data_IF_933947463070
#
_entry.id   IF_933947463070
#
_cell.length_a   1.000
_cell.length_b   1.000
_cell.length_c   1.000
_cell.angle_alpha   90.00
_cell.angle_beta   90.00
_cell.angle_gamma   90.00
#
_symmetry.space_group_name_H-M   'P 1'
#
loop_
_entity.id
_entity.type
_entity.pdbx_description
1 polymer ?
#
# COMPACT_ATOMS: atom_id res chain seq x y z
N UNK A 1 21.46 17.14 -14.20
CA UNK A 1 21.18 17.43 -13.05
C UNK A 1 21.11 16.92 -11.68
N UNK A 2 22.43 17.11 -10.95
CA UNK A 2 22.34 15.87 -9.70
C UNK A 2 22.25 17.02 -8.64
N UNK A 3 20.93 16.20 -7.83
CA UNK A 3 21.41 16.85 -6.15
C UNK A 3 22.34 16.43 -5.70
N UNK A 4 23.08 16.84 -5.27
CA UNK A 4 24.57 16.67 -4.88
C UNK A 4 23.88 16.56 -2.89
N UNK A 5 23.75 15.49 -2.39
CA UNK A 5 23.76 15.17 -0.84
C UNK A 5 25.15 15.14 -0.23
N UNK A 6 25.43 16.54 0.31
CA UNK A 6 26.83 16.76 1.10
C UNK A 6 26.77 15.65 2.38
N UNK A 7 27.54 14.78 2.28
CA UNK A 7 28.40 14.28 3.67
C UNK A 7 29.52 14.12 3.80
N UNK A 8 30.41 15.25 4.17
CA UNK A 8 31.81 15.14 4.35
C UNK A 8 31.92 14.07 5.78
N UNK A 9 32.62 12.64 5.47
CA UNK A 9 32.73 12.05 6.43
C UNK A 9 34.27 11.71 6.24
N UNK A 10 35.14 12.49 7.04
CA UNK A 10 36.92 12.36 7.28
C UNK A 10 37.26 10.71 7.51
N UNK A 11 38.48 10.11 6.74
CA UNK A 11 39.07 8.91 6.63
C UNK A 11 38.97 8.01 7.84
N UNK A 12 38.82 6.91 8.01
CA UNK A 12 38.80 5.44 8.60
C UNK A 12 38.52 4.50 8.16
N UNK A 13 39.36 4.06 7.65
CA UNK A 13 39.17 2.41 6.79
C UNK A 13 39.05 1.45 8.13
N UNK A 14 37.90 0.52 7.68
CA UNK A 14 37.45 -0.53 8.03
C UNK A 14 36.17 -0.81 6.78
N UNK A 15 36.19 -1.39 6.24
CA UNK A 15 35.50 -2.24 4.76
C UNK A 15 34.77 -3.51 5.54
N UNK A 16 33.95 -2.58 6.48
CA UNK A 16 32.83 -3.47 6.55
C UNK A 16 31.33 -2.77 5.36
N UNK A 17 31.01 -3.41 4.51
CA UNK A 17 29.91 -2.80 3.79
C UNK A 17 28.80 -2.80 4.87
N UNK A 18 28.58 -1.75 5.24
CA UNK A 18 27.18 -1.65 5.86
C UNK A 18 26.05 -1.60 4.93
N UNK A 19 25.40 -2.51 4.95
CA UNK A 19 24.71 -3.49 4.37
C UNK A 19 23.90 -2.01 4.94
N UNK A 20 23.39 -1.06 3.84
CA UNK A 20 22.06 0.53 4.03
C UNK A 20 20.92 -1.08 3.54
N UNK A 21 20.16 -1.09 4.90
CA UNK A 21 19.12 -1.62 5.12
C UNK A 21 18.21 -1.01 3.68
N UNK A 22 18.27 -1.78 2.65
CA UNK A 22 17.11 -1.21 0.76
C UNK A 22 15.59 -0.88 2.13
N UNK A 23 15.56 0.04 2.50
CA UNK A 23 14.13 0.57 3.08
C UNK A 23 13.43 0.98 1.90
N UNK A 24 12.71 -0.09 1.12
CA UNK A 24 11.71 0.18 -0.18
C UNK A 24 10.71 1.40 0.65
N UNK A 25 10.73 1.76 -0.37
CA UNK A 25 10.17 3.08 -1.12
C UNK A 25 8.49 2.35 -1.48
N UNK A 26 7.58 3.25 -0.30
CA UNK A 26 6.00 3.09 -0.46
C UNK A 26 5.42 4.03 -1.35
N UNK A 27 4.63 4.06 -2.70
CA UNK A 27 3.62 5.07 -2.97
C UNK A 27 2.31 4.24 -2.74
N UNK A 28 1.76 5.17 -2.12
CA UNK A 28 0.20 5.37 -1.91
C UNK A 28 -0.55 5.91 -3.33
N UNK A 29 -1.25 4.95 -3.65
CA UNK A 29 -2.17 5.71 -4.87
C UNK A 29 -3.96 5.39 -4.25
N UNK A 30 -4.44 6.24 -4.00
CA UNK A 30 -6.10 6.37 -3.46
C UNK A 30 -7.17 6.94 -4.40
N UNK A 31 -8.14 6.23 -4.28
CA UNK A 31 -9.33 7.04 -5.17
C UNK A 31 -10.55 6.05 -4.89
N UNK A 32 -11.53 6.53 -5.72
CA UNK A 32 -13.22 5.72 -5.70
C UNK A 32 -12.90 4.44 -6.73
N UNK A 33 -13.83 3.62 -6.63
CA UNK A 33 -13.51 2.27 -7.12
C UNK A 33 -14.01 3.09 -8.86
N UNK A 34 -13.56 2.63 -9.68
CA UNK A 34 -12.80 2.41 -11.32
C UNK A 34 -12.83 3.71 -11.31
N UNK A 35 -11.89 4.76 -10.40
CA UNK A 35 -11.32 5.53 -11.01
C UNK A 35 -9.76 5.85 -11.81
N UNK A 36 -9.41 4.25 -11.97
CA UNK A 36 -8.05 3.88 -13.04
C UNK A 36 -6.83 3.28 -12.07
N UNK A 37 -7.06 3.56 -10.37
CA UNK A 37 -6.32 3.19 -9.52
C UNK A 37 -5.40 2.05 -10.37
N UNK A 38 -5.76 0.54 -10.71
CA UNK A 38 -5.04 -0.35 -10.95
C UNK A 38 -4.35 0.41 -12.09
N UNK A 39 -5.05 0.57 -13.56
CA UNK A 39 -4.34 1.11 -13.89
C UNK A 39 -3.49 2.04 -14.49
N UNK A 40 -3.01 3.15 -13.13
CA UNK A 40 -1.77 4.40 -12.90
C UNK A 40 -0.70 3.50 -12.23
N UNK A 41 -1.30 2.11 -11.49
CA UNK A 41 -0.52 1.36 -10.93
C UNK A 41 0.58 0.47 -11.73
N UNK A 42 -0.08 -0.38 -12.78
CA UNK A 42 0.80 -0.99 -13.49
C UNK A 42 1.39 -0.26 -14.76
N UNK A 43 0.93 0.97 -15.30
CA UNK A 43 1.89 2.25 -15.58
C UNK A 43 3.25 2.17 -14.72
N UNK A 44 2.76 2.88 -13.60
CA UNK A 44 4.01 3.01 -12.45
C UNK A 44 5.00 1.94 -12.58
N UNK A 45 4.16 0.66 -12.56
CA UNK A 45 5.22 -0.22 -11.98
C UNK A 45 5.86 -0.94 -13.04
N UNK A 46 5.40 -0.86 -14.67
CA UNK A 46 6.07 -1.02 -15.31
C UNK A 46 7.63 -0.31 -15.95
N UNK A 47 7.18 1.57 -15.52
CA UNK A 47 8.55 2.22 -15.38
C UNK A 47 9.15 2.04 -14.56
N UNK A 48 8.90 1.52 -13.31
CA UNK A 48 9.87 1.23 -12.43
C UNK A 48 10.69 0.05 -12.81
N UNK A 49 10.00 -0.78 -13.34
CA UNK A 49 10.31 -2.44 -13.58
C UNK A 49 11.64 -1.90 -14.61
N UNK A 50 11.30 -1.14 -15.68
CA UNK A 50 11.81 -0.76 -17.26
C UNK A 50 13.17 -0.17 -16.81
N UNK A 51 13.39 0.84 -15.31
CA UNK A 51 14.58 1.52 -14.88
C UNK A 51 15.23 0.51 -13.60
N UNK A 52 15.14 -0.99 -14.03
CA UNK A 52 15.50 -1.57 -13.33
C UNK A 52 15.51 -1.89 -12.10
N UNK A 53 14.26 -1.57 -11.33
CA UNK A 53 13.76 -1.83 -10.14
C UNK A 53 13.16 -2.61 -9.81
N UNK A 54 12.98 -3.04 -8.51
CA UNK A 54 11.92 -4.01 -7.92
C UNK A 54 10.39 -3.75 -7.21
N UNK A 55 9.52 -4.42 -8.29
CA UNK A 55 7.94 -3.24 -7.73
C UNK A 55 7.01 -4.37 -7.57
N UNK A 56 6.44 -4.26 -6.44
CA UNK A 56 5.36 -4.79 -5.48
C UNK A 56 3.83 -4.08 -5.61
N UNK A 57 2.84 -4.61 -6.15
CA UNK A 57 1.59 -3.80 -6.76
C UNK A 57 1.09 -4.95 -5.04
N UNK A 58 0.49 -4.19 -4.10
CA UNK A 58 -0.38 -4.40 -2.95
C UNK A 58 -1.80 -3.96 -3.13
N UNK A 59 -2.89 -4.43 -3.17
CA UNK A 59 -4.19 -3.97 -3.29
C UNK A 59 -4.88 -4.23 -2.01
N UNK A 60 -5.95 -2.96 -1.30
CA UNK A 60 -6.39 -3.53 -0.09
C UNK A 60 -7.41 -4.02 -0.25
N UNK A 61 -8.15 -4.57 -1.12
CA UNK A 61 -8.94 -5.37 -1.57
C UNK A 61 -8.66 -6.97 -0.59
N UNK A 62 -7.54 -6.76 -0.82
CA UNK A 62 -6.81 -8.58 -0.74
C UNK A 62 -7.12 -8.56 0.69
N UNK A 63 -7.14 -7.51 1.33
CA UNK A 63 -7.45 -7.26 3.07
C UNK A 63 -8.50 -7.34 4.05
N UNK A 64 -9.73 -7.49 3.21
CA UNK A 64 -10.92 -7.28 3.67
C UNK A 64 -11.03 -8.35 4.66
N UNK A 65 -11.55 -7.57 5.58
CA UNK A 65 -12.19 -8.88 6.83
C UNK A 65 -13.41 -9.61 6.57
N UNK A 66 -13.07 -11.19 6.52
CA UNK A 66 -14.32 -11.61 6.34
C UNK A 66 -15.38 -11.25 6.64
N UNK A 67 -16.63 -11.72 5.68
CA UNK A 67 -18.02 -11.13 6.28
C UNK A 67 -18.62 -10.97 7.31
N UNK A 68 -18.50 -12.07 8.85
CA UNK A 68 -19.01 -12.33 9.56
C UNK A 68 -18.37 -10.93 10.52
N UNK A 69 -17.32 -10.40 10.66
CA UNK A 69 -16.37 -9.64 11.09
C UNK A 69 -16.68 -7.94 10.82
N UNK A 70 -17.45 -8.02 9.46
CA UNK A 70 -17.72 -6.24 9.26
C UNK A 70 -18.88 -6.36 9.80
N UNK A 71 -18.35 -4.65 9.83
CA UNK A 71 -19.95 -4.05 10.55
C UNK A 71 -21.30 -3.65 9.83
N UNK A 72 -21.98 -4.12 10.85
CA UNK A 72 -23.18 -4.45 9.88
C UNK A 72 -24.18 -2.24 9.98
N UNK A 73 -24.66 -2.38 8.80
CA UNK A 73 -25.17 -0.79 8.69
C UNK A 73 -26.73 -1.29 8.65
N UNK A 74 -27.35 -0.67 9.85
CA UNK A 74 -29.19 -1.87 9.12
C UNK A 74 -29.91 -0.18 8.95
N UNK A 75 -30.81 -0.43 7.84
CA UNK A 75 -31.68 0.63 7.38
C UNK A 75 -32.88 0.60 8.26
N UNK A 76 -32.98 2.03 8.52
CA UNK A 76 -34.42 2.05 9.27
C UNK A 76 -35.48 2.44 8.17
N UNK A 77 -35.78 1.38 7.59
CA UNK A 77 -37.34 1.23 6.34
C UNK A 77 -38.31 0.47 7.07
N UNK A 78 -39.67 0.90 7.03
CA UNK A 78 -40.58 0.64 7.44
C UNK A 78 -41.13 -1.38 6.67
N UNK A 79 -40.68 -2.31 7.79
CA UNK A 79 -41.48 -3.23 7.31
C UNK A 79 -40.68 -4.63 7.31
N UNK A 80 -39.37 -4.52 6.84
CA UNK A 80 -38.18 -5.44 7.25
C UNK A 80 -37.24 -4.81 7.47
N UNK A 81 -36.53 -5.54 8.26
CA UNK A 81 -34.77 -4.83 8.88
C UNK A 81 -33.80 -5.39 8.19
N UNK A 82 -33.54 -4.35 6.99
CA UNK A 82 -32.30 -4.58 5.84
C UNK A 82 -31.50 -3.75 6.25
N UNK A 83 -30.02 -4.52 6.24
CA UNK A 83 -28.54 -4.34 6.70
C UNK A 83 -28.19 -5.01 5.70
N UNK A 84 -26.55 -3.98 5.64
CA UNK A 84 -25.35 -4.20 4.66
C UNK A 84 -23.99 -4.69 5.11
N UNK A 85 -23.54 -4.95 4.65
CA UNK A 85 -21.68 -5.10 5.43
C UNK A 85 -21.39 -3.71 4.82
N UNK A 86 -20.60 -2.99 5.78
CA UNK A 86 -19.44 -1.69 5.66
C UNK A 86 -18.47 -1.76 5.30
N UNK A 87 -18.37 -2.31 4.01
CA UNK A 87 -16.77 -2.14 3.33
C UNK A 87 -15.86 -1.27 2.85
N UNK A 88 -17.35 -0.44 3.22
CA UNK A 88 -16.61 1.48 3.03
C UNK A 88 -15.61 1.57 4.50
N UNK A 89 -16.37 0.67 5.48
CA UNK A 89 -15.16 1.09 6.93
C UNK A 89 -13.86 0.94 6.98
N UNK A 90 -13.67 1.61 7.53
CA UNK A 90 -11.54 1.81 7.46
C UNK A 90 -11.43 0.19 8.70
N UNK A 91 -12.24 0.18 9.39
CA UNK A 91 -12.50 -1.11 10.05
C UNK A 91 -12.65 -2.81 9.07
N UNK A 92 -13.21 -1.93 8.40
CA UNK A 92 -13.19 -3.16 7.26
C UNK A 92 -11.90 -3.89 7.04
N UNK A 93 -10.95 -3.75 7.11
CA UNK A 93 -9.52 -3.83 6.46
C UNK A 93 -8.88 -4.78 7.99
N UNK A 94 -7.92 -5.69 7.72
CA UNK A 94 -6.53 -5.94 8.49
C UNK A 94 -5.46 -5.15 8.21
N UNK A 95 -5.87 -4.45 8.99
CA UNK A 95 -4.65 -3.00 8.93
C UNK A 95 -3.06 -3.94 9.17
N UNK A 96 -3.12 -5.13 10.23
CA UNK A 96 -2.60 -6.00 10.73
C UNK A 96 -1.48 -6.52 9.54
N UNK A 97 -2.40 -7.50 8.85
CA UNK A 97 -2.07 -8.26 7.75
C UNK A 97 -1.51 -7.23 6.53
N UNK A 98 -2.42 -6.21 6.21
CA UNK A 98 -1.80 -5.05 5.15
C UNK A 98 -0.52 -4.87 5.56
N UNK A 99 -0.06 -4.57 6.81
CA UNK A 99 1.28 -4.30 7.68
C UNK A 99 2.14 -4.92 7.03
N UNK A 100 2.13 -6.38 7.58
CA UNK A 100 2.85 -7.16 7.52
C UNK A 100 3.22 -7.82 6.00
N UNK A 101 2.34 -7.65 5.53
CA UNK A 101 2.51 -7.81 3.89
C UNK A 101 3.56 -6.64 3.26
N UNK A 102 3.66 -5.79 3.83
CA UNK A 102 4.61 -4.95 3.37
C UNK A 102 6.15 -4.54 4.22
N UNK A 103 5.79 -5.71 5.41
CA UNK A 103 7.37 -5.80 5.95
C UNK A 103 7.83 -7.02 5.50
N UNK A 104 7.13 -7.78 4.98
CA UNK A 104 7.27 -9.20 4.92
C UNK A 104 8.51 -9.44 3.68
N UNK A 105 8.81 -8.13 3.02
CA UNK A 105 9.34 -8.19 1.28
C UNK A 105 10.40 -7.18 1.35
N UNK A 106 11.31 -7.44 0.63
CA UNK A 106 11.80 -6.30 0.47
C UNK A 106 11.73 -6.55 -1.36
N UNK A 107 11.18 -4.90 -1.61
CA UNK A 107 11.35 -4.76 -2.54
C UNK A 107 11.88 -2.94 -3.01
N UNK A 108 12.08 -2.10 -3.68
CA UNK A 108 12.98 -1.19 -3.76
C UNK A 108 11.59 -0.78 -3.84
N UNK A 109 10.31 -0.66 -4.51
CA UNK A 109 9.15 0.31 -4.39
C UNK A 109 7.69 -0.98 -4.31
N UNK A 110 7.20 -0.81 -3.08
CA UNK A 110 5.32 -1.02 -2.95
C UNK A 110 4.19 0.38 -3.85
N UNK A 111 4.05 -0.03 -4.69
CA UNK A 111 3.07 0.67 -5.28
C UNK A 111 1.39 0.14 -4.27
N UNK A 112 0.73 0.52 -3.48
CA UNK A 112 -0.56 0.54 -2.58
C UNK A 112 -1.57 0.92 -3.34
N UNK A 113 -2.59 0.09 -3.05
CA UNK A 113 -3.84 0.50 -3.80
C UNK A 113 -4.89 0.71 -2.85
N UNK A 114 -5.39 2.17 -2.37
CA UNK A 114 -6.50 2.23 -1.30
C UNK A 114 -8.15 2.80 -2.03
N UNK A 115 -8.94 2.21 -1.94
CA UNK A 115 -10.44 3.21 -1.50
C UNK A 115 -10.11 4.02 -0.65
N UNK A 116 -10.31 5.25 -1.19
CA UNK A 116 -10.82 6.49 -0.96
C UNK A 116 -12.16 7.11 -0.81
N UNK A 117 -12.58 6.60 0.54
CA UNK A 117 -14.11 7.08 0.66
C UNK A 117 -14.00 9.05 0.80
N UNK A 118 -15.00 9.65 0.07
CA UNK A 118 -15.13 10.97 0.58
C UNK A 118 -16.15 11.30 1.15
#
# INVERSE_FOLDING_TARGET
MSLANGALIEAGDSDIPVEVPTCGRVLAIAGCTNSGKTTVAKILSKMFVDEGATVHIIHQDDFYLAKEKVEKVHRKSEGTPNFFYNYDSKFAVDHWKLINAIKAVSFDYFVLLFHALF
#
